data_IF_722711170320
#
_entry.id   IF_722711170320
#
_cell.length_a   1.000
_cell.length_b   1.000
_cell.length_c   1.000
_cell.angle_alpha   90.00
_cell.angle_beta   90.00
_cell.angle_gamma   90.00
#
_symmetry.space_group_name_H-M   'P 1'
#
loop_
_entity.id
_entity.type
_entity.pdbx_description
1 polymer ?
#
# COMPACT_ATOMS: atom_id res chain seq x y z
N UNK A 1 -57.32 -50.12 -46.01
CA UNK A 1 -57.07 -49.13 -46.30
C UNK A 1 -56.07 -48.58 -45.17
N UNK A 2 -55.42 -48.96 -44.49
CA UNK A 2 -54.55 -48.13 -43.35
C UNK A 2 -53.08 -47.10 -43.48
N UNK A 3 -53.65 -45.55 -43.60
CA UNK A 3 -52.78 -44.84 -43.86
C UNK A 3 -51.59 -45.08 -42.43
N UNK A 4 -49.92 -45.79 -42.72
CA UNK A 4 -48.95 -44.95 -41.92
C UNK A 4 -48.92 -43.92 -42.29
N UNK A 5 -48.65 -43.05 -40.84
CA UNK A 5 -48.42 -41.63 -40.32
C UNK A 5 -47.12 -42.69 -40.23
N UNK A 6 -46.15 -41.82 -40.61
CA UNK A 6 -44.50 -41.67 -40.66
C UNK A 6 -44.40 -40.43 -39.63
N UNK A 7 -43.86 -40.82 -38.48
CA UNK A 7 -43.35 -40.00 -37.36
C UNK A 7 -42.24 -39.41 -37.75
N UNK A 8 -42.59 -38.14 -38.63
CA UNK A 8 -41.34 -36.96 -38.30
C UNK A 8 -40.11 -36.51 -37.66
N UNK A 9 -39.47 -37.55 -36.95
CA UNK A 9 -38.65 -36.93 -35.81
C UNK A 9 -37.05 -36.48 -36.26
N UNK A 10 -37.80 -35.05 -37.13
CA UNK A 10 -36.46 -34.44 -37.51
C UNK A 10 -36.89 -32.94 -36.95
N UNK A 11 -35.81 -32.53 -35.89
CA UNK A 11 -35.76 -31.64 -35.60
C UNK A 11 -36.49 -31.50 -33.94
N UNK A 12 -36.31 -32.42 -33.08
CA UNK A 12 -35.90 -32.57 -31.55
C UNK A 12 -34.93 -32.39 -31.33
N UNK A 13 -34.09 -31.03 -31.03
CA UNK A 13 -33.05 -30.61 -30.54
C UNK A 13 -33.82 -31.04 -28.75
N UNK A 14 -33.28 -32.00 -28.26
CA UNK A 14 -33.78 -32.46 -27.09
C UNK A 14 -33.56 -30.96 -26.24
N UNK A 15 -35.09 -31.04 -25.48
CA UNK A 15 -34.94 -29.92 -24.26
C UNK A 15 -33.62 -29.66 -23.43
N UNK A 16 -33.28 -30.65 -23.26
CA UNK A 16 -32.11 -31.25 -22.43
C UNK A 16 -30.98 -30.36 -22.71
N UNK A 17 -30.42 -30.66 -24.15
CA UNK A 17 -29.34 -30.42 -25.04
C UNK A 17 -29.59 -28.68 -24.88
N UNK A 18 -30.67 -28.46 -24.84
CA UNK A 18 -30.50 -26.54 -24.85
C UNK A 18 -30.39 -26.10 -23.89
N UNK A 19 -31.32 -27.00 -22.65
CA UNK A 19 -31.01 -26.23 -21.04
C UNK A 19 -29.83 -26.58 -21.11
N UNK A 20 -29.15 -27.74 -21.48
CA UNK A 20 -27.50 -27.49 -20.76
C UNK A 20 -26.87 -26.44 -21.61
N UNK A 21 -26.49 -26.46 -22.93
CA UNK A 21 -26.00 -25.29 -23.55
C UNK A 21 -26.16 -23.72 -22.57
N UNK A 22 -27.22 -23.56 -22.34
CA UNK A 22 -28.45 -22.34 -21.54
C UNK A 22 -27.29 -22.19 -20.55
N UNK A 23 -27.24 -23.22 -19.82
CA UNK A 23 -26.88 -23.11 -18.44
C UNK A 23 -24.93 -22.84 -18.67
N UNK A 24 -24.48 -23.31 -19.42
CA UNK A 24 -22.92 -23.65 -19.82
C UNK A 24 -22.95 -21.90 -20.49
N UNK A 25 -23.62 -21.16 -21.06
CA UNK A 25 -23.94 -19.98 -21.57
C UNK A 25 -24.09 -18.52 -20.37
N UNK A 26 -24.93 -19.06 -19.96
CA UNK A 26 -25.24 -18.30 -18.18
C UNK A 26 -23.70 -18.03 -17.08
N UNK A 27 -23.15 -19.04 -17.39
CA UNK A 27 -22.23 -19.71 -16.46
C UNK A 27 -20.67 -18.70 -17.00
N UNK A 28 -20.53 -19.08 -18.51
CA UNK A 28 -19.77 -18.50 -18.69
C UNK A 28 -20.19 -16.78 -18.98
N UNK A 29 -20.72 -16.59 -19.25
CA UNK A 29 -21.14 -14.91 -19.12
C UNK A 29 -21.19 -14.13 -17.68
N UNK A 30 -21.53 -15.01 -16.60
CA UNK A 30 -21.34 -14.62 -15.09
C UNK A 30 -19.74 -14.93 -15.20
N UNK A 31 -19.19 -15.57 -15.63
CA UNK A 31 -17.47 -15.54 -15.00
C UNK A 31 -17.18 -14.56 -15.98
N UNK A 32 -17.30 -14.02 -16.89
CA UNK A 32 -17.12 -12.57 -17.66
C UNK A 32 -17.20 -11.67 -17.30
N UNK A 33 -18.47 -11.52 -16.59
CA UNK A 33 -19.14 -10.55 -15.93
C UNK A 33 -18.13 -9.97 -14.29
N UNK A 34 -17.89 -11.12 -13.90
CA UNK A 34 -16.92 -10.87 -12.73
C UNK A 34 -15.41 -10.24 -13.02
N UNK A 35 -14.68 -10.84 -14.30
CA UNK A 35 -13.58 -10.61 -14.66
C UNK A 35 -13.93 -9.18 -15.37
N UNK A 36 -14.93 -8.60 -15.63
CA UNK A 36 -14.81 -7.42 -16.39
C UNK A 36 -15.76 -5.99 -15.24
N UNK A 37 -15.98 -6.46 -13.82
CA UNK A 37 -16.11 -5.81 -13.16
C UNK A 37 -15.15 -5.47 -12.49
N UNK A 38 -14.81 -3.85 -12.17
CA UNK A 38 -13.72 -3.45 -11.73
C UNK A 38 -13.74 -2.97 -10.21
N UNK A 39 -14.72 -3.57 -9.52
CA UNK A 39 -15.53 -3.43 -8.13
C UNK A 39 -15.20 -4.77 -7.61
N UNK A 40 -15.09 -5.80 -8.20
CA UNK A 40 -14.54 -7.26 -7.75
C UNK A 40 -13.24 -7.72 -7.23
N UNK A 41 -12.10 -6.96 -7.68
CA UNK A 41 -10.40 -6.65 -7.30
C UNK A 41 -10.85 -5.70 -6.15
N UNK A 42 -10.56 -6.72 -5.07
CA UNK A 42 -10.51 -5.88 -3.79
C UNK A 42 -9.80 -4.86 -3.71
N UNK A 43 -10.24 -3.62 -3.68
CA UNK A 43 -9.50 -2.41 -3.41
C UNK A 43 -8.55 -2.40 -2.40
N UNK A 44 -7.24 -2.57 -2.55
CA UNK A 44 -6.21 -2.84 -1.43
C UNK A 44 -5.01 -1.46 -1.35
N UNK A 45 -4.75 -0.79 -0.18
CA UNK A 45 -3.31 -0.53 -0.44
C UNK A 45 -2.36 -0.94 -0.71
N UNK A 46 -1.13 -0.26 -0.84
CA UNK A 46 0.04 -1.24 -1.40
C UNK A 46 0.43 -1.59 -0.09
N UNK A 47 0.68 -2.95 -1.26
CA UNK A 47 1.20 -3.79 -0.10
C UNK A 47 3.06 -3.90 -0.19
N UNK A 48 3.50 -2.94 0.56
CA UNK A 48 4.56 -2.56 0.62
C UNK A 48 5.48 -2.91 2.25
N UNK A 49 7.01 -3.10 2.07
CA UNK A 49 7.83 -3.42 3.54
C UNK A 49 8.64 -2.33 3.78
N UNK A 50 9.23 -1.93 4.75
CA UNK A 50 10.02 -0.94 5.38
C UNK A 50 10.92 -1.81 6.39
N UNK A 51 12.32 -1.16 6.12
CA UNK A 51 13.31 -1.58 6.80
C UNK A 51 14.08 0.00 8.04
N UNK A 52 14.33 0.11 8.99
CA UNK A 52 15.12 0.87 9.36
C UNK A 52 16.38 0.51 10.33
N UNK A 53 17.52 1.86 10.12
CA UNK A 53 18.73 1.23 11.09
C UNK A 53 18.52 3.12 11.53
N UNK A 54 19.66 2.87 12.74
CA UNK A 54 19.63 4.15 13.36
C UNK A 54 21.12 4.32 13.54
N UNK A 55 22.01 5.22 13.48
CA UNK A 55 23.22 5.75 13.57
C UNK A 55 23.42 5.95 14.84
N UNK A 56 23.13 6.31 15.93
CA UNK A 56 23.85 7.04 17.53
C UNK A 56 25.10 8.01 16.99
N UNK A 57 25.61 7.81 16.42
CA UNK A 57 26.81 8.28 16.00
C UNK A 57 26.47 9.50 15.41
N UNK A 58 25.54 9.51 14.51
CA UNK A 58 24.70 10.85 13.22
C UNK A 58 23.84 10.90 14.03
N UNK A 59 23.15 10.18 14.72
CA UNK A 59 21.46 10.59 15.22
C UNK A 59 20.19 10.80 14.22
N UNK A 60 20.52 9.81 12.98
CA UNK A 60 19.86 9.55 12.12
C UNK A 60 19.09 7.89 11.81
N UNK A 61 18.26 8.45 12.00
CA UNK A 61 16.97 7.38 11.79
C UNK A 61 17.14 7.27 10.16
N UNK A 62 17.60 6.19 9.39
CA UNK A 62 17.53 5.82 8.07
C UNK A 62 16.30 5.07 8.01
N UNK A 63 15.30 5.32 7.21
CA UNK A 63 13.90 4.31 6.67
C UNK A 63 13.42 3.79 5.25
N UNK A 64 13.78 3.07 5.29
CA UNK A 64 14.31 2.35 3.74
C UNK A 64 12.94 1.70 3.10
N UNK A 65 12.37 1.91 2.08
CA UNK A 65 11.09 1.12 1.18
C UNK A 65 12.34 -0.41 1.16
N UNK A 66 11.86 -1.32 1.77
CA UNK A 66 12.76 -3.01 1.17
C UNK A 66 12.46 -3.70 0.27
N UNK A 67 10.70 -3.58 -0.04
CA UNK A 67 10.27 -4.36 -1.48
C UNK A 67 8.36 -3.83 -1.27
N UNK A 68 7.87 -4.61 -2.17
CA UNK A 68 6.90 -4.77 -2.26
C UNK A 68 5.92 -3.62 -3.22
N UNK A 69 4.88 -3.55 -3.20
CA UNK A 69 4.43 -2.02 -4.52
C UNK A 69 5.47 -0.95 -4.09
N UNK A 70 5.25 -0.38 -5.30
CA UNK A 70 6.49 0.87 -5.34
C UNK A 70 4.59 1.47 -4.82
N UNK A 71 4.85 3.26 -4.37
CA UNK A 71 4.01 4.43 -3.74
C UNK A 71 3.86 5.30 -4.65
N UNK A 72 2.30 4.72 -5.62
CA UNK A 72 2.32 5.62 -6.45
C UNK A 72 1.75 6.78 -6.07
N UNK A 73 1.79 7.93 -6.94
CA UNK A 73 0.75 9.46 -6.82
C UNK A 73 -0.14 9.51 -7.46
N UNK A 74 -0.90 8.69 -8.49
CA UNK A 74 -2.71 8.45 -8.82
C UNK A 74 -3.38 7.62 -7.81
N UNK A 75 -3.41 6.94 -6.49
CA UNK A 75 -3.66 6.37 -5.53
C UNK A 75 -3.50 7.39 -4.50
N UNK A 76 -2.06 7.11 -4.20
CA UNK A 76 -1.54 7.85 -2.70
C UNK A 76 -1.99 9.33 -2.88
N UNK A 77 -2.80 9.64 -1.59
CA UNK A 77 -2.37 11.28 -1.10
C UNK A 77 -1.44 11.62 -0.14
N UNK A 78 -0.85 10.34 0.08
CA UNK A 78 0.02 10.76 1.52
C UNK A 78 0.67 9.43 1.66
N UNK A 79 2.41 9.43 1.75
CA UNK A 79 3.04 8.64 2.81
C UNK A 79 3.87 9.45 4.37
N UNK A 80 3.33 8.93 5.10
CA UNK A 80 3.41 9.73 6.56
C UNK A 80 5.16 9.05 7.22
N UNK A 81 5.76 9.22 7.84
CA UNK A 81 6.40 8.17 8.99
C UNK A 81 5.62 9.07 10.50
N UNK A 82 5.41 8.56 11.24
CA UNK A 82 5.18 8.72 12.30
C UNK A 82 6.03 8.14 13.59
N UNK A 83 6.92 9.00 13.84
CA UNK A 83 7.90 8.59 15.07
C UNK A 83 7.13 9.10 16.03
N UNK A 84 7.26 7.81 17.18
CA UNK A 84 6.66 7.78 18.22
C UNK A 84 7.28 7.40 19.54
N UNK A 85 7.78 8.06 20.34
CA UNK A 85 8.98 8.02 21.76
C UNK A 85 8.70 6.65 22.38
N UNK A 86 9.39 5.71 22.72
CA UNK A 86 8.75 4.19 23.74
C UNK A 86 8.31 4.54 24.53
N UNK A 87 7.98 6.11 25.57
CA UNK A 87 7.04 6.05 26.36
C UNK A 87 5.61 6.88 25.83
N UNK A 88 5.70 6.89 24.63
CA UNK A 88 4.53 7.52 24.11
C UNK A 88 3.96 8.56 24.42
N UNK A 89 5.00 9.44 25.08
CA UNK A 89 4.81 11.08 25.50
C UNK A 89 4.47 11.91 24.20
N UNK A 90 5.80 11.42 23.52
CA UNK A 90 6.10 12.30 21.90
C UNK A 90 5.70 11.70 20.67
N UNK A 91 5.35 12.02 19.94
CA UNK A 91 5.22 11.60 18.34
C UNK A 91 5.40 12.96 17.35
N UNK A 92 5.88 12.96 16.34
CA UNK A 92 6.14 13.57 15.01
C UNK A 92 5.48 12.96 13.94
N UNK A 93 5.07 13.68 12.61
CA UNK A 93 4.98 13.22 12.03
C UNK A 93 6.07 13.55 10.67
N UNK A 94 6.39 12.93 9.84
CA UNK A 94 7.67 13.49 8.81
C UNK A 94 6.85 12.92 7.40
N UNK A 95 6.14 14.15 6.67
CA UNK A 95 5.89 13.54 5.22
C UNK A 95 6.72 13.34 4.36
N UNK A 96 7.34 11.64 4.43
CA UNK A 96 7.81 11.70 2.82
C UNK A 96 7.68 11.77 1.81
N UNK A 97 6.19 11.57 1.09
CA UNK A 97 5.56 11.97 -0.15
C UNK A 97 4.33 12.60 0.47
N UNK A 98 3.62 13.47 -0.87
CA UNK A 98 2.60 14.05 -0.32
C UNK A 98 1.81 14.97 -1.53
N UNK A 99 0.40 14.77 -1.97
CA UNK A 99 -0.16 15.57 -3.33
C UNK A 99 -0.05 16.82 -2.67
N UNK A 100 1.12 17.62 -2.78
CA UNK A 100 1.21 19.04 -2.85
C UNK A 100 1.48 19.13 -0.74
N UNK A 101 2.31 20.22 -0.63
CA UNK A 101 2.67 20.70 0.70
C UNK A 101 4.08 20.24 0.72
N UNK A 102 4.90 20.26 1.76
CA UNK A 102 5.75 19.97 2.14
C UNK A 102 6.64 18.55 2.67
N UNK A 103 6.57 17.92 1.32
CA UNK A 103 7.26 16.84 1.47
C UNK A 103 8.68 16.34 1.25
N UNK A 104 8.96 15.59 1.37
CA UNK A 104 10.79 15.67 1.86
C UNK A 104 10.91 14.72 0.19
N UNK A 105 10.50 14.27 0.00
CA UNK A 105 11.00 13.40 -1.56
C UNK A 105 9.24 14.13 -2.76
N UNK A 106 9.39 13.14 -3.86
CA UNK A 106 8.70 13.27 -4.66
C UNK A 106 8.00 11.79 -4.96
N UNK A 107 6.78 11.94 -5.62
CA UNK A 107 6.77 10.14 -5.93
C UNK A 107 7.51 9.68 -7.59
N UNK A 108 7.15 8.35 -7.77
CA UNK A 108 7.14 7.32 -7.00
C UNK A 108 8.06 7.27 -5.81
N UNK A 109 7.27 6.02 -4.64
CA UNK A 109 8.39 5.93 -3.81
C UNK A 109 8.58 4.36 -4.21
N UNK A 110 10.06 3.92 -4.33
CA UNK A 110 10.27 2.63 -4.58
C UNK A 110 11.57 2.35 -4.19
N UNK A 111 11.43 0.59 -4.63
CA UNK A 111 12.13 -0.55 -3.44
C UNK A 111 13.71 -0.06 -3.27
N UNK A 112 14.20 0.53 -2.88
CA UNK A 112 15.56 1.34 -2.23
C UNK A 112 15.18 2.45 -1.87
N UNK A 113 14.19 3.37 -1.85
CA UNK A 113 14.28 4.83 -1.79
C UNK A 113 14.34 4.81 -0.05
N UNK A 114 15.18 5.80 0.49
CA UNK A 114 14.77 5.98 1.58
C UNK A 114 14.87 7.86 2.62
N UNK A 115 14.22 7.62 3.39
CA UNK A 115 13.78 9.18 4.02
C UNK A 115 15.59 9.04 5.43
N UNK A 116 15.84 10.09 5.57
CA UNK A 116 16.61 10.41 6.65
C UNK A 116 16.29 11.02 7.59
N UNK A 117 15.90 10.56 9.06
CA UNK A 117 15.17 11.64 10.01
C UNK A 117 16.25 11.97 11.15
N UNK A 118 16.22 13.24 11.77
CA UNK A 118 17.34 13.71 12.42
C UNK A 118 17.29 13.54 13.90
N UNK A 119 17.54 13.30 14.70
CA UNK A 119 18.11 13.30 15.85
C UNK A 119 18.35 14.92 16.26
N UNK A 120 17.35 15.70 17.26
CA UNK A 120 18.12 17.40 17.52
C UNK A 120 18.81 16.89 18.58
N UNK A 121 19.18 16.35 19.41
CA UNK A 121 19.79 16.28 19.98
C UNK A 121 21.87 16.18 20.01
N UNK A 122 21.93 15.20 18.42
CA UNK A 122 23.11 14.95 17.58
C UNK A 122 23.39 15.58 16.67
N UNK A 123 24.50 16.69 16.95
CA UNK A 123 25.33 17.29 15.63
C UNK A 123 26.47 16.46 15.36
N UNK A 124 25.93 16.05 14.35
CA UNK A 124 27.36 15.28 13.81
C UNK A 124 28.28 15.92 13.41
N UNK A 125 28.17 17.13 12.71
CA UNK A 125 29.38 17.38 11.93
C UNK A 125 30.23 18.81 13.41
N UNK A 126 29.03 18.69 14.18
CA UNK A 126 29.93 19.96 14.76
C UNK A 126 29.86 21.50 14.61
N UNK A 127 28.76 21.66 13.30
CA UNK A 127 28.36 23.07 12.72
C UNK A 127 27.78 23.96 13.77
N UNK A 128 26.90 23.93 14.36
CA UNK A 128 26.19 23.99 15.35
C UNK A 128 24.78 23.80 15.21
N UNK A 129 24.41 22.85 14.12
CA UNK A 129 23.00 22.36 13.20
C UNK A 129 22.96 21.35 13.45
N UNK A 130 22.02 20.72 14.44
CA UNK A 130 22.08 19.24 14.82
C UNK A 130 21.03 18.53 13.31
N UNK A 131 20.87 19.12 11.84
CA UNK A 131 19.49 19.04 10.86
C UNK A 131 20.44 18.94 9.83
N UNK A 132 20.88 17.47 9.99
CA UNK A 132 21.60 17.30 8.78
C UNK A 132 20.87 16.08 7.59
N UNK A 133 19.71 15.62 8.29
CA UNK A 133 19.21 14.96 7.16
C UNK A 133 17.39 15.01 6.65
N UNK A 134 17.18 14.82 6.25
CA UNK A 134 15.73 15.12 5.12
C UNK A 134 14.80 15.96 6.14
N UNK A 135 14.55 15.14 7.21
CA UNK A 135 13.48 15.56 7.96
C UNK A 135 14.47 15.90 9.50
N UNK A 136 13.92 16.47 10.97
CA UNK A 136 14.00 15.90 12.14
C UNK A 136 12.61 15.65 12.95
N UNK A 137 12.80 15.21 14.30
CA UNK A 137 11.62 14.95 15.28
C UNK A 137 11.85 16.33 16.12
N UNK A 138 11.13 16.63 17.17
CA UNK A 138 11.25 17.01 17.65
C UNK A 138 11.90 16.54 19.89
N UNK A 139 12.27 15.49 19.48
CA UNK A 139 12.46 14.69 20.48
C UNK A 139 14.04 14.16 20.67
N UNK A 140 14.51 13.56 21.42
CA UNK A 140 15.40 12.60 21.52
C UNK A 140 15.50 11.20 20.87
N UNK A 141 16.38 10.45 19.91
CA UNK A 141 15.59 9.42 19.53
C UNK A 141 16.57 8.28 20.10
N UNK A 142 16.04 7.31 20.85
CA UNK A 142 16.06 6.39 21.57
C UNK A 142 15.65 4.91 21.39
N UNK A 143 16.56 3.90 21.53
CA UNK A 143 15.82 2.17 21.49
C UNK A 143 14.52 2.04 22.26
N UNK A 144 13.85 1.66 21.31
CA UNK A 144 12.43 1.14 21.45
C UNK A 144 11.31 2.16 21.11
N UNK A 145 11.87 3.15 20.83
CA UNK A 145 11.00 4.31 19.85
C UNK A 145 10.25 3.63 18.77
N UNK A 146 9.57 4.07 17.76
CA UNK A 146 8.67 3.40 16.77
C UNK A 146 8.35 3.99 16.02
N UNK A 147 8.87 3.94 14.35
CA UNK A 147 8.31 4.54 13.27
C UNK A 147 7.39 3.91 12.41
N UNK A 148 6.01 4.55 12.36
CA UNK A 148 5.32 3.51 11.59
C UNK A 148 5.24 4.41 10.44
N UNK A 149 5.28 3.39 9.23
CA UNK A 149 4.63 4.11 7.52
C UNK A 149 3.23 4.28 7.47
N UNK A 150 2.84 5.36 7.30
CA UNK A 150 0.87 5.59 7.34
C UNK A 150 0.74 5.96 6.15
N UNK A 151 0.24 5.19 4.84
CA UNK A 151 -0.23 5.38 4.14
C UNK A 151 -1.58 6.26 3.91
N UNK A 152 -1.90 7.14 2.97
CA UNK A 152 -3.30 7.29 3.10
C UNK A 152 -3.37 7.34 1.35
N UNK A 153 -4.85 7.32 0.91
CA UNK A 153 -4.89 7.35 -0.19
C UNK A 153 -6.41 6.82 -0.55
N UNK A 154 -6.64 6.40 -2.36
CA UNK A 154 -7.85 5.46 -2.29
C UNK A 154 -7.40 4.61 -3.54
N UNK A 155 -7.18 3.52 -2.65
CA UNK A 155 -6.98 2.35 -3.79
C UNK A 155 -8.26 2.28 -5.06
N UNK A 156 -7.62 1.73 -5.94
CA UNK A 156 -8.86 1.70 -6.98
C UNK A 156 -9.74 1.29 -7.22
N UNK A 157 -11.37 1.56 -7.49
CA UNK A 157 -12.07 1.23 -7.25
C UNK A 157 -13.08 1.13 -5.51
N UNK A 158 -11.82 1.77 -4.86
CA UNK A 158 -12.65 2.01 -3.19
C UNK A 158 -13.27 3.63 -3.50
N UNK A 159 -14.43 3.25 -2.49
CA UNK A 159 -15.65 4.47 -2.87
C UNK A 159 -14.90 5.53 -1.72
N UNK A 160 -14.24 5.75 -0.94
CA UNK A 160 -13.45 6.93 -0.48
C UNK A 160 -11.54 6.57 0.09
N UNK A 161 -11.31 7.32 0.87
CA UNK A 161 -10.33 7.64 0.98
C UNK A 161 -9.91 6.63 2.33
N UNK A 162 -8.60 6.09 2.36
CA UNK A 162 -8.50 5.07 3.47
C UNK A 162 -6.73 5.40 4.07
N UNK A 163 -6.86 5.41 5.61
CA UNK A 163 -5.47 5.51 5.91
C UNK A 163 -5.08 4.16 6.66
N UNK A 164 -3.99 3.91 6.61
CA UNK A 164 -3.27 2.36 6.60
C UNK A 164 -1.78 2.54 7.26
N UNK A 165 -1.45 1.96 8.72
CA UNK A 165 -0.20 1.51 8.59
C UNK A 165 0.44 0.31 7.40
N UNK A 166 1.20 0.64 6.72
CA UNK A 166 1.78 -0.34 5.95
C UNK A 166 3.06 -1.51 6.70
N UNK A 167 4.07 -0.73 7.66
CA UNK A 167 4.99 -0.96 8.47
C UNK A 167 5.00 -0.31 9.50
N UNK A 168 5.69 -1.02 10.61
CA UNK A 168 6.14 -0.43 11.57
C UNK A 168 7.72 -1.01 12.17
N UNK A 169 8.31 0.13 11.93
CA UNK A 169 9.99 -0.25 12.58
C UNK A 169 10.06 0.29 13.74
N UNK A 170 11.09 -0.81 14.58
CA UNK A 170 11.67 -0.04 16.03
C UNK A 170 13.19 0.12 15.91
N UNK A 171 12.94 1.75 16.37
CA UNK A 171 14.82 2.27 16.55
C UNK A 171 15.37 1.01 17.79
N UNK A 172 16.55 0.78 17.26
CA UNK A 172 17.69 -0.13 17.89
C UNK A 172 18.56 0.25 17.35
N UNK A 173 19.67 0.85 18.87
CA UNK A 173 21.12 1.33 18.49
C UNK A 173 21.77 -0.09 17.71
N UNK A 174 22.72 0.21 16.53
CA UNK A 174 23.16 -0.51 16.10
C UNK A 174 24.14 -1.18 17.00
N UNK A 175 24.31 -2.40 17.22
CA UNK A 175 25.42 -3.11 17.83
C UNK A 175 26.95 -3.21 17.59
#
# INVERSE_FOLDING_TARGET
MRASLSDDVRGAVGAERVAAWFLVLLATGFAVAIVLQPGLIAASPPDATFSGSYDETTGTLTLQHAGGDAIEDGPTSSLVVVVTDADGESAQNVTWVADGGDAVAAYPVESGDSIAVDDPSVDSDDDGNAFDGDATVGFELDDGDTAAVVWRGRPLGAPGEVTTTLDTVTVSAGS
#
